data_IF_823019415651
#
_entry.id   IF_823019415651
#
_cell.length_a   1.000
_cell.length_b   1.000
_cell.length_c   1.000
_cell.angle_alpha   90.00
_cell.angle_beta   90.00
_cell.angle_gamma   90.00
#
_symmetry.space_group_name_H-M   'P 1'
#
loop_
_entity.id
_entity.type
_entity.pdbx_description
1 polymer ?
#
# COMPACT_ATOMS: atom_id res chain seq x y z
N UNK A 1 14.95 22.62 1.93
CA UNK A 1 15.35 20.58 1.55
C UNK A 1 14.67 20.47 0.90
N UNK A 2 15.40 19.16 -0.17
CA UNK A 2 14.11 18.90 -1.41
C UNK A 2 13.54 17.63 -0.61
N UNK A 3 12.53 17.53 -1.09
CA UNK A 3 11.15 16.57 -0.97
C UNK A 3 12.21 15.33 -1.03
N UNK A 4 12.48 14.85 -0.34
CA UNK A 4 13.51 13.25 -0.70
C UNK A 4 12.35 12.49 -1.58
N UNK A 5 12.72 11.72 -2.74
CA UNK A 5 11.70 10.80 -3.23
C UNK A 5 11.49 9.09 -2.23
N UNK A 6 10.07 8.68 -2.74
CA UNK A 6 10.30 7.25 -1.99
C UNK A 6 11.22 6.48 -1.93
N UNK A 7 11.68 6.27 -2.95
CA UNK A 7 12.97 5.75 -3.18
C UNK A 7 13.75 5.88 -2.25
N UNK A 8 14.28 6.97 -2.07
CA UNK A 8 15.72 7.71 -1.24
C UNK A 8 15.38 7.64 0.07
N UNK A 9 13.94 7.85 0.61
CA UNK A 9 13.18 7.46 1.66
C UNK A 9 13.67 6.06 2.33
N UNK A 10 13.11 5.12 1.56
CA UNK A 10 13.77 3.26 1.81
C UNK A 10 15.20 3.58 1.63
N UNK A 11 16.27 3.73 1.13
CA UNK A 11 17.32 3.76 1.34
C UNK A 11 18.15 4.32 2.61
N UNK A 12 17.37 4.95 2.57
CA UNK A 12 17.58 5.84 4.52
C UNK A 12 17.46 5.22 5.62
N UNK A 13 16.37 4.57 5.68
CA UNK A 13 15.95 3.14 6.81
C UNK A 13 16.61 2.12 7.00
N UNK A 14 17.34 2.21 8.05
CA UNK A 14 17.99 0.78 9.10
C UNK A 14 16.97 -0.33 9.32
N UNK A 15 17.82 -1.74 9.32
CA UNK A 15 17.01 -2.61 10.09
C UNK A 15 16.35 -2.31 11.31
N UNK A 16 16.72 -1.82 12.40
CA UNK A 16 16.36 -1.37 13.51
C UNK A 16 15.21 -0.62 13.19
N UNK A 17 15.13 0.80 12.46
CA UNK A 17 14.20 1.46 11.85
C UNK A 17 13.21 0.75 11.49
N UNK A 18 13.39 -0.42 10.85
CA UNK A 18 12.27 -1.30 10.16
C UNK A 18 11.55 -2.01 10.80
N UNK A 19 12.03 -2.28 11.91
CA UNK A 19 11.77 -3.10 13.19
C UNK A 19 10.40 -2.06 14.27
N UNK A 20 11.23 -0.74 14.37
CA UNK A 20 10.26 0.24 15.01
C UNK A 20 9.11 0.50 14.44
N UNK A 21 9.41 0.44 12.99
CA UNK A 21 8.14 0.83 11.95
C UNK A 21 6.65 -0.40 12.03
N UNK A 22 7.54 -1.90 12.32
CA UNK A 22 7.04 -2.89 12.39
C UNK A 22 6.13 -2.65 13.85
N UNK A 23 6.51 -2.25 14.75
CA UNK A 23 5.66 -2.43 15.88
C UNK A 23 4.56 -1.22 15.76
N UNK A 24 4.40 -0.36 14.92
CA UNK A 24 3.45 0.73 15.18
C UNK A 24 2.21 -0.40 14.30
N UNK A 25 2.66 -0.92 13.42
CA UNK A 25 1.69 -2.08 12.88
C UNK A 25 1.22 -3.30 13.32
N UNK A 26 2.03 -3.76 14.13
CA UNK A 26 1.46 -4.72 15.35
C UNK A 26 0.37 -4.49 16.20
N UNK A 27 0.52 -2.78 16.45
CA UNK A 27 -0.19 -2.01 17.79
C UNK A 27 -1.19 -1.01 16.92
N UNK A 28 -1.51 -1.40 15.97
CA UNK A 28 -2.54 -0.49 14.98
C UNK A 28 -4.07 -0.41 14.81
N UNK A 29 -4.49 -1.39 15.66
CA UNK A 29 -5.73 -1.51 15.89
C UNK A 29 -5.95 -1.22 17.42
N UNK A 30 -5.12 -0.72 18.40
CA UNK A 30 -5.29 -0.72 19.98
C UNK A 30 -4.57 1.06 20.06
N UNK A 31 -3.49 1.49 19.23
CA UNK A 31 -2.41 2.38 19.34
C UNK A 31 -3.51 3.44 18.05
N UNK A 32 -4.12 4.61 18.03
CA UNK A 32 -3.79 5.79 16.74
C UNK A 32 -2.12 6.09 16.99
N UNK A 33 -2.44 6.65 18.22
CA UNK A 33 -0.87 6.94 18.90
C UNK A 33 -0.43 6.40 19.47
N UNK A 34 0.79 5.76 18.58
CA UNK A 34 1.97 5.05 19.99
C UNK A 34 2.68 5.87 20.87
N UNK A 35 2.61 4.64 22.33
CA UNK A 35 3.27 6.02 23.04
C UNK A 35 4.78 5.29 22.97
N UNK A 36 5.87 6.36 23.25
CA UNK A 36 7.31 5.88 23.57
C UNK A 36 8.00 4.36 24.40
N UNK A 37 6.97 4.60 25.49
CA UNK A 37 7.61 3.18 26.39
C UNK A 37 7.15 1.84 25.37
N UNK A 38 6.09 1.47 24.64
CA UNK A 38 5.82 0.27 23.81
C UNK A 38 7.06 0.38 22.60
N UNK A 39 7.62 1.54 21.94
CA UNK A 39 8.82 0.99 21.80
C UNK A 39 9.78 0.47 22.38
N UNK A 40 9.99 1.14 23.35
CA UNK A 40 10.88 0.76 24.10
C UNK A 40 11.57 -0.69 24.63
N UNK A 41 10.03 -1.16 25.03
CA UNK A 41 9.75 -2.45 25.67
C UNK A 41 9.83 -3.51 24.47
N UNK A 42 9.15 -2.92 23.25
CA UNK A 42 9.37 -4.32 22.34
C UNK A 42 10.61 -4.36 21.33
N UNK A 43 11.17 -3.05 21.54
CA UNK A 43 12.78 -3.13 20.85
C UNK A 43 14.10 -3.38 21.80
N UNK A 44 13.73 -4.05 22.98
CA UNK A 44 14.81 -4.23 23.95
C UNK A 44 15.62 -2.51 24.50
N UNK A 45 15.22 -1.57 23.70
CA UNK A 45 16.25 -0.31 23.37
C UNK A 45 16.25 0.49 24.72
N UNK A 46 17.47 1.17 25.15
CA UNK A 46 17.40 2.50 25.83
C UNK A 46 15.96 3.51 25.11
N UNK A 47 16.10 4.63 26.24
CA UNK A 47 15.18 5.92 25.63
C UNK A 47 15.80 6.55 24.92
N UNK A 48 16.96 6.87 25.21
CA UNK A 48 18.50 7.66 24.35
C UNK A 48 18.23 6.76 22.51
N UNK A 49 18.51 5.53 23.05
CA UNK A 49 18.33 4.57 21.51
C UNK A 49 16.94 5.07 20.79
N UNK A 50 15.77 4.75 21.28
CA UNK A 50 14.66 4.82 20.61
C UNK A 50 14.31 6.57 19.91
N UNK A 51 15.04 7.81 21.26
CA UNK A 51 14.43 8.75 19.92
C UNK A 51 15.74 9.10 19.42
N UNK A 52 17.01 8.65 19.16
CA UNK A 52 17.47 8.39 17.80
C UNK A 52 16.44 8.24 16.58
N UNK A 53 16.54 6.87 16.85
CA UNK A 53 15.42 6.17 15.88
C UNK A 53 13.90 6.98 15.50
N UNK A 54 13.29 7.27 16.34
CA UNK A 54 11.61 8.04 16.26
C UNK A 54 12.57 10.02 15.74
N UNK A 55 13.51 10.45 15.95
CA UNK A 55 14.30 11.08 14.88
C UNK A 55 14.63 10.44 13.82
N UNK A 56 14.99 10.19 13.58
CA UNK A 56 15.71 9.57 11.85
C UNK A 56 14.04 9.09 11.27
N UNK A 57 13.04 8.81 11.59
CA UNK A 57 12.18 8.19 11.12
C UNK A 57 10.91 9.75 11.11
N UNK A 58 11.33 10.05 11.93
CA UNK A 58 10.39 11.58 11.52
C UNK A 58 11.30 12.66 9.88
N UNK A 59 12.21 12.43 10.27
CA UNK A 59 13.34 13.05 9.06
C UNK A 59 13.15 12.57 7.62
N UNK A 60 12.75 10.99 7.53
CA UNK A 60 12.07 10.47 6.40
C UNK A 60 10.50 10.71 6.37
N UNK A 61 9.83 11.42 6.76
CA UNK A 61 8.44 11.63 7.34
C UNK A 61 7.53 10.50 7.39
N UNK A 62 8.08 9.03 7.85
CA UNK A 62 7.85 7.61 7.96
C UNK A 62 6.43 7.51 9.38
N UNK A 63 6.91 9.00 10.22
CA UNK A 63 6.33 9.00 11.72
C UNK A 63 5.78 10.25 11.33
N UNK A 64 4.94 10.80 12.23
CA UNK A 64 4.43 12.13 12.96
C UNK A 64 4.32 12.50 14.40
N UNK A 65 4.26 13.38 14.61
CA UNK A 65 4.19 13.34 16.68
C UNK A 65 3.27 14.15 16.82
N UNK A 66 2.61 14.08 18.14
CA UNK A 66 1.24 14.98 18.42
C UNK A 66 1.61 15.07 20.38
N UNK A 67 0.95 15.94 20.30
CA UNK A 67 1.29 16.21 22.18
C UNK A 67 -0.11 15.88 22.64
N UNK A 68 -0.59 14.97 23.15
CA UNK A 68 -1.50 14.32 23.87
C UNK A 68 -1.54 14.02 25.66
N UNK A 69 -2.31 14.39 26.71
CA UNK A 69 -2.01 14.91 27.80
C UNK A 69 -0.95 15.45 28.38
N UNK A 70 -0.19 16.12 27.40
CA UNK A 70 0.85 17.07 28.04
C UNK A 70 2.18 15.66 27.51
N UNK A 71 2.26 14.75 27.29
CA UNK A 71 3.46 13.57 26.48
C UNK A 71 3.22 13.46 24.79
N UNK A 72 4.36 13.03 24.38
CA UNK A 72 4.36 13.55 23.12
C UNK A 72 4.15 11.93 23.15
N UNK A 73 3.35 12.00 21.49
CA UNK A 73 2.93 10.37 21.41
C UNK A 73 3.29 10.28 19.61
N UNK A 74 3.50 9.20 18.95
CA UNK A 74 3.74 8.94 17.74
C UNK A 74 2.69 8.56 16.75
N UNK A 75 2.57 8.59 15.45
CA UNK A 75 1.99 8.05 15.01
C UNK A 75 2.42 7.69 13.33
N UNK A 76 2.44 6.30 12.83
CA UNK A 76 3.15 5.46 11.49
C UNK A 76 2.38 6.62 10.20
N UNK A 77 2.88 7.23 8.99
CA UNK A 77 2.39 7.67 8.31
C UNK A 77 2.37 6.59 6.96
N UNK A 78 1.62 6.88 6.10
CA UNK A 78 1.54 6.19 4.46
C UNK A 78 3.44 5.89 3.78
N UNK A 79 3.79 6.66 3.85
CA UNK A 79 5.17 6.81 3.79
C UNK A 79 5.90 5.61 4.55
N UNK A 80 5.57 5.65 5.89
CA UNK A 80 6.03 4.90 6.75
C UNK A 80 5.72 3.22 6.22
N UNK A 81 4.73 3.06 6.16
CA UNK A 81 3.93 1.75 5.38
C UNK A 81 4.45 1.62 4.33
N UNK A 82 4.57 2.54 3.10
CA UNK A 82 5.41 2.56 1.79
C UNK A 82 6.74 1.91 2.30
N UNK A 83 7.55 2.20 3.72
CA UNK A 83 8.92 1.96 3.37
C UNK A 83 8.84 0.76 3.46
N UNK A 84 7.90 0.09 4.83
CA UNK A 84 8.14 -1.30 5.27
C UNK A 84 7.64 -2.37 4.23
N UNK A 85 6.92 -1.85 3.15
CA UNK A 85 6.19 -2.11 1.98
C UNK A 85 7.39 -2.89 1.21
N UNK A 86 7.94 -1.09 0.62
CA UNK A 86 9.15 -1.94 -0.55
C UNK A 86 10.41 -2.42 0.10
N UNK A 87 10.68 -2.14 1.48
CA UNK A 87 11.86 -2.92 1.80
C UNK A 87 11.16 -4.77 2.27
N UNK A 88 10.28 -4.98 2.58
CA UNK A 88 10.06 -6.33 2.44
C UNK A 88 9.82 -7.28 1.36
N UNK A 89 9.24 -6.86 -0.33
CA UNK A 89 9.35 -7.08 -1.28
C UNK A 89 10.44 -7.15 -2.20
N UNK A 90 11.87 -6.35 -1.47
CA UNK A 90 13.09 -6.52 -2.26
C UNK A 90 13.37 -7.25 -1.28
N UNK A 91 13.43 -7.75 0.23
CA UNK A 91 14.10 -8.37 0.96
C UNK A 91 13.03 -9.93 0.38
N UNK A 92 12.26 -10.00 -0.80
CA UNK A 92 11.57 -11.41 -1.04
C UNK A 92 11.88 -11.67 -2.45
N UNK A 93 12.96 -10.80 -3.07
CA UNK A 93 12.93 -11.00 -4.34
C UNK A 93 11.70 -10.33 -5.03
N UNK A 94 11.30 -9.68 -4.98
CA UNK A 94 9.78 -9.19 -5.78
C UNK A 94 10.43 -7.56 -6.71
N UNK A 95 10.89 -7.10 -5.54
CA UNK A 95 10.96 -5.66 -6.53
C UNK A 95 12.23 -5.22 -5.96
N UNK A 96 13.21 -4.99 -6.68
CA UNK A 96 14.77 -4.64 -6.99
C UNK A 96 15.23 -3.63 -7.00
N UNK A 97 14.07 -2.65 -7.79
CA UNK A 97 14.52 -0.89 -8.01
C UNK A 97 12.86 0.00 -8.33
N UNK A 98 12.89 0.83 -7.21
CA UNK A 98 11.90 1.98 -7.33
C UNK A 98 11.96 2.76 -8.39
N UNK A 99 11.35 2.89 -9.05
CA UNK A 99 11.03 4.44 -10.29
C UNK A 99 10.08 5.29 -9.58
N UNK A 100 10.10 6.44 -10.78
CA UNK A 100 8.61 7.46 -10.64
C UNK A 100 7.75 6.92 -10.45
N UNK A 101 6.93 7.92 -10.02
CA UNK A 101 5.36 7.85 -10.06
C UNK A 101 4.49 8.05 -11.06
N UNK A 102 3.81 7.28 -11.72
CA UNK A 102 3.24 7.07 -12.96
C UNK A 102 1.66 7.04 -12.69
N UNK A 103 1.09 7.45 -11.66
CA UNK A 103 -0.20 7.95 -11.42
C UNK A 103 -0.77 7.92 -9.65
N UNK A 104 -0.84 9.20 -9.65
CA UNK A 104 -1.91 9.58 -8.34
C UNK A 104 -2.77 9.71 -7.91
N UNK A 105 -3.47 9.11 -7.47
CA UNK A 105 -5.08 9.34 -6.89
C UNK A 105 -5.54 9.53 -5.44
N UNK A 106 -6.38 9.63 -4.97
CA UNK A 106 -7.06 9.67 -3.86
C UNK A 106 -6.62 8.54 -2.67
N UNK A 107 -6.34 7.62 -3.17
CA UNK A 107 -6.76 6.30 -2.39
C UNK A 107 -5.75 5.30 -2.52
N UNK A 108 -4.75 5.64 -3.85
CA UNK A 108 -3.40 4.90 -4.00
C UNK A 108 -2.60 5.89 -5.29
N UNK A 109 -0.95 5.49 -4.89
CA UNK A 109 -0.33 5.52 -5.72
C UNK A 109 0.23 4.58 -6.33
N UNK A 110 0.92 4.33 -7.94
CA UNK A 110 1.08 3.73 -8.66
C UNK A 110 2.90 4.35 -8.85
N UNK A 111 3.47 3.56 -9.26
CA UNK A 111 5.35 3.95 -9.19
C UNK A 111 5.44 2.37 -10.52
N UNK A 112 6.31 3.02 -11.33
CA UNK A 112 6.85 1.59 -12.22
C UNK A 112 8.06 1.39 -11.31
N UNK A 113 8.63 0.07 -11.92
CA UNK A 113 9.67 -0.57 -11.11
C UNK A 113 10.47 -1.81 -11.62
N UNK A 114 11.45 -2.40 -11.34
CA UNK A 114 12.25 -3.27 -11.85
C UNK A 114 12.18 -4.46 -10.96
N UNK A 115 12.41 -5.91 -11.49
CA UNK A 115 12.44 -6.86 -10.99
C UNK A 115 13.43 -7.37 -10.57
N UNK A 116 14.09 -8.73 -10.61
CA UNK A 116 15.54 -8.88 -10.53
C UNK A 116 16.05 -9.46 -11.37
N UNK A 117 15.35 -9.88 -12.40
CA UNK A 117 15.20 -10.45 -13.82
C UNK A 117 15.54 -9.06 -15.24
N UNK A 118 15.39 -7.60 -13.98
CA UNK A 118 15.16 -6.46 -15.03
C UNK A 118 13.97 -6.04 -15.83
N UNK A 119 12.90 -6.81 -15.63
CA UNK A 119 11.52 -6.35 -16.25
C UNK A 119 10.82 -5.56 -15.75
N UNK A 120 10.06 -4.72 -16.01
CA UNK A 120 9.15 -3.50 -16.20
C UNK A 120 8.04 -3.90 -14.73
N UNK A 121 8.31 -3.72 -13.80
CA UNK A 121 6.73 -4.17 -12.82
C UNK A 121 6.11 -2.79 -12.06
N UNK A 122 4.65 -2.91 -12.62
CA UNK A 122 3.97 -1.57 -11.53
C UNK A 122 3.86 -1.98 -9.71
N UNK A 123 3.96 -0.97 -9.15
CA UNK A 123 3.89 -1.32 -8.24
C UNK A 123 2.90 -0.15 -7.14
N UNK A 124 1.55 -0.68 -6.94
CA UNK A 124 0.92 0.24 -6.06
C UNK A 124 0.33 -0.42 -4.98
N UNK A 125 1.01 1.20 -4.62
CA UNK A 125 0.66 1.59 -3.04
C UNK A 125 -0.87 1.92 -2.11
N UNK A 126 -1.70 1.45 -1.84
CA UNK A 126 -2.78 1.54 -1.28
C UNK A 126 -2.80 2.58 -0.15
N UNK A 127 -3.69 3.61 0.08
CA UNK A 127 -4.37 4.64 1.01
C UNK A 127 -5.31 5.18 1.35
N UNK A 128 -5.86 4.44 1.23
CA UNK A 128 -6.95 4.14 1.99
C UNK A 128 -7.61 4.38 3.32
N UNK A 129 -8.04 5.46 3.52
CA UNK A 129 -8.17 5.23 5.16
C UNK A 129 -8.08 6.99 5.89
N UNK A 130 -7.11 7.85 5.50
CA UNK A 130 -6.83 8.96 6.18
C UNK A 130 -8.11 10.28 5.90
N UNK A 131 -8.15 10.53 4.70
CA UNK A 131 -9.64 11.37 3.84
C UNK A 131 -11.05 10.45 3.94
N UNK A 132 -10.99 9.94 2.77
CA UNK A 132 -12.24 9.09 2.62
C UNK A 132 -12.98 8.52 3.80
N UNK A 133 -12.67 8.56 5.01
CA UNK A 133 -13.40 8.39 6.42
C UNK A 133 -13.53 9.26 7.16
N UNK A 134 -13.30 10.78 5.92
CA UNK A 134 -13.84 11.95 7.10
C UNK A 134 -15.22 12.34 7.19
N UNK A 135 -15.90 11.74 6.07
CA UNK A 135 -17.09 11.59 5.83
C UNK A 135 -18.36 9.89 6.87
N UNK A 136 -17.60 9.11 6.52
CA UNK A 136 -17.36 7.96 7.14
C UNK A 136 -17.53 8.10 8.74
N UNK A 137 -17.33 9.12 9.54
CA UNK A 137 -17.13 9.19 11.05
C UNK A 137 -18.75 9.45 11.34
N UNK A 138 -19.82 10.03 10.66
CA UNK A 138 -20.97 10.14 10.69
C UNK A 138 -21.71 8.37 11.15
N UNK A 139 -21.13 7.64 10.52
CA UNK A 139 -22.02 6.19 10.75
C UNK A 139 -20.95 5.27 11.93
N UNK A 140 -20.11 5.59 11.98
CA UNK A 140 -19.61 5.11 13.08
C UNK A 140 -19.74 4.80 14.95
N UNK A 141 -20.59 5.59 15.22
CA UNK A 141 -21.40 5.16 16.37
C UNK A 141 -21.78 3.90 16.80
N UNK A 142 -21.70 3.16 16.02
CA UNK A 142 -22.12 1.01 16.75
C UNK A 142 -21.11 0.43 16.68
N UNK A 143 -19.80 0.68 15.90
CA UNK A 143 -18.72 -0.41 16.06
C UNK A 143 -17.47 0.24 16.06
N UNK A 144 -16.36 -0.74 17.18
CA UNK A 144 -15.34 -0.60 17.25
C UNK A 144 -14.54 -1.07 16.37
N UNK A 145 -14.74 -0.36 15.36
CA UNK A 145 -14.13 -0.99 13.93
C UNK A 145 -12.75 -0.43 13.03
N UNK A 146 -11.79 -1.09 13.11
CA UNK A 146 -10.55 -1.24 12.24
C UNK A 146 -9.76 0.08 11.95
N UNK A 147 -8.84 0.02 12.23
CA UNK A 147 -7.99 0.88 12.41
C UNK A 147 -8.10 1.44 10.87
N UNK A 148 -7.67 3.09 10.43
CA UNK A 148 -7.17 3.16 8.64
C UNK A 148 -5.90 2.31 8.16
N UNK A 149 -4.78 2.22 9.09
CA UNK A 149 -4.20 0.83 8.90
C UNK A 149 -4.70 -0.33 8.33
N UNK A 150 -5.37 -0.93 9.22
CA UNK A 150 -6.09 -2.44 9.18
C UNK A 150 -6.77 -2.19 7.81
N UNK A 151 -7.68 -1.14 7.37
CA UNK A 151 -8.17 -1.10 6.28
C UNK A 151 -7.34 -1.01 5.15
N UNK A 152 -6.32 -0.49 4.86
CA UNK A 152 -4.88 0.01 3.93
C UNK A 152 -5.04 -1.52 4.14
N UNK A 153 -4.11 -2.19 4.89
CA UNK A 153 -3.60 -3.17 4.41
C UNK A 153 -4.71 -4.41 3.99
N UNK A 154 -5.87 -4.69 4.34
CA UNK A 154 -6.77 -5.40 4.34
C UNK A 154 -7.23 -5.44 2.75
N UNK A 155 -7.46 -3.54 2.23
CA UNK A 155 -7.59 -3.45 0.92
C UNK A 155 -6.09 -3.91 0.16
N UNK A 156 -5.13 -4.12 0.15
CA UNK A 156 -4.06 -4.25 -0.61
C UNK A 156 -4.10 -5.92 -0.56
N UNK A 157 -4.45 -6.81 0.12
CA UNK A 157 -4.73 -8.01 0.35
C UNK A 157 -5.47 -8.67 -0.77
N UNK A 158 -6.96 -7.88 -0.34
CA UNK A 158 -7.83 -8.07 -1.25
C UNK A 158 -7.40 -7.92 -2.19
N UNK A 159 -6.98 -6.65 -3.11
CA UNK A 159 -6.54 -6.42 -4.94
C UNK A 159 -5.69 -7.81 -4.91
N UNK A 160 -4.72 -7.88 -4.33
CA UNK A 160 -3.90 -9.20 -4.40
C UNK A 160 -4.17 -10.49 -4.91
N UNK A 161 -5.13 -10.66 -3.81
CA UNK A 161 -6.26 -12.01 -3.65
C UNK A 161 -6.78 -11.79 -4.84
N UNK A 162 -7.87 -11.01 -5.66
CA UNK A 162 -8.62 -10.98 -6.43
C UNK A 162 -7.62 -11.44 -7.53
N UNK A 163 -6.65 -10.29 -8.09
CA UNK A 163 -5.56 -10.55 -9.32
C UNK A 163 -5.22 -11.96 -9.45
N UNK A 164 -4.67 -12.64 -8.20
CA UNK A 164 -4.53 -14.19 -8.04
C UNK A 164 -5.44 -15.21 -8.72
N UNK A 165 -6.39 -14.93 -7.83
CA UNK A 165 -7.58 -15.48 -8.58
C UNK A 165 -8.18 -15.54 -9.87
N UNK A 166 -8.42 -14.51 -10.08
CA UNK A 166 -8.85 -14.34 -11.80
C UNK A 166 -7.68 -14.44 -13.05
N UNK A 167 -6.18 -14.37 -12.39
CA UNK A 167 -5.48 -14.52 -13.57
C UNK A 167 -5.12 -16.17 -13.57
N UNK A 168 -4.80 -16.75 -12.38
CA UNK A 168 -5.21 -18.27 -12.18
C UNK A 168 -6.32 -19.09 -13.16
N UNK A 169 -7.61 -18.17 -13.16
CA UNK A 169 -8.47 -18.61 -14.00
C UNK A 169 -8.71 -17.82 -15.41
N UNK A 170 -7.68 -17.57 -16.19
CA UNK A 170 -7.03 -16.89 -17.50
C UNK A 170 -8.24 -16.10 -17.86
N UNK A 171 -8.55 -14.90 -16.58
CA UNK A 171 -9.00 -13.43 -16.80
C UNK A 171 -7.92 -12.49 -16.85
N UNK A 172 -8.53 -11.82 -17.92
CA UNK A 172 -7.38 -11.00 -18.56
C UNK A 172 -7.03 -9.70 -17.22
N UNK A 173 -6.46 -9.99 -16.59
CA UNK A 173 -5.39 -8.89 -15.46
C UNK A 173 -4.48 -8.60 -15.88
N UNK A 174 -3.56 -7.78 -14.93
CA UNK A 174 -2.02 -8.08 -14.77
C UNK A 174 -1.48 -9.42 -14.09
N UNK A 175 -0.62 -10.02 -14.24
CA UNK A 175 0.10 -10.81 -13.70
C UNK A 175 0.56 -10.40 -12.27
N UNK A 176 -0.14 -10.59 -11.31
CA UNK A 176 0.72 -11.04 -9.89
C UNK A 176 1.84 -11.20 -9.27
N UNK A 177 2.56 -9.79 -8.75
CA UNK A 177 4.14 -10.82 -8.59
C UNK A 177 4.27 -10.95 -7.17
N UNK A 178 3.43 -10.05 -6.50
CA UNK A 178 3.91 -10.09 -4.82
C UNK A 178 3.17 -8.87 -4.08
N UNK A 179 2.95 -9.29 -2.98
CA UNK A 179 2.26 -8.27 -1.86
C UNK A 179 2.99 -8.30 -0.54
N UNK A 180 3.03 -7.22 -0.12
CA UNK A 180 3.27 -6.83 0.96
C UNK A 180 2.32 -5.59 1.58
N UNK A 181 2.15 -5.43 2.67
CA UNK A 181 1.92 -4.39 3.64
C UNK A 181 0.77 -3.59 2.90
N UNK A 182 1.32 -2.68 2.69
CA UNK A 182 -0.28 -1.67 1.67
C UNK A 182 0.06 -1.57 0.54
N UNK A 183 0.99 -2.40 -0.36
CA UNK A 183 1.51 -2.63 -1.81
C UNK A 183 1.59 -3.57 -2.80
N UNK A 184 0.92 -4.03 -4.02
CA UNK A 184 0.83 -4.76 -4.57
C UNK A 184 1.54 -5.03 -5.57
N UNK A 185 1.61 -5.69 -6.59
CA UNK A 185 3.11 -5.49 -7.35
C UNK A 185 2.70 -6.57 -8.45
N UNK A 186 3.05 -6.24 -9.61
CA UNK A 186 2.12 -6.71 -11.17
C UNK A 186 2.72 -6.33 -12.07
N UNK A 187 2.39 -7.18 -13.38
CA UNK A 187 2.88 -6.63 -14.75
C UNK A 187 2.54 -5.68 -14.98
N UNK A 188 3.42 -5.17 -15.35
CA UNK A 188 3.17 -3.45 -16.31
C UNK A 188 2.48 -3.86 -17.54
N UNK A 189 1.44 -3.15 -17.38
CA UNK A 189 1.00 -2.87 -19.12
C UNK A 189 0.90 -1.99 -19.39
N UNK A 190 1.35 -2.00 -20.47
CA UNK A 190 1.79 -0.91 -21.97
C UNK A 190 0.25 -0.93 -22.78
N UNK A 191 -0.26 0.35 -22.48
CA UNK A 191 -1.82 -0.04 -23.19
C UNK A 191 -1.96 1.15 -23.04
N UNK A 192 -3.65 1.71 -23.61
CA UNK A 192 -4.68 2.72 -23.92
C UNK A 192 -5.62 2.51 -22.95
N UNK A 193 -5.72 3.73 -22.42
CA UNK A 193 -7.21 3.39 -21.28
C UNK A 193 -8.43 2.99 -22.43
N UNK A 194 -9.58 2.50 -22.41
CA UNK A 194 -10.10 2.04 -22.74
C UNK A 194 -11.40 4.01 -23.26
N UNK A 195 -11.36 4.29 -22.48
CA UNK A 195 -11.83 6.13 -22.42
C UNK A 195 -11.22 6.80 -24.04
N UNK A 196 -10.10 6.73 -24.14
CA UNK A 196 -9.27 7.05 -25.32
C UNK A 196 -8.67 6.62 -26.28
N UNK A 197 -9.39 5.30 -26.19
CA UNK A 197 -9.19 4.16 -26.88
C UNK A 197 -9.71 4.03 -28.41
N UNK A 198 -9.58 4.38 -30.27
CA UNK A 198 -9.79 3.91 -31.20
C UNK A 198 -10.11 2.38 -31.40
N UNK A 199 -11.10 1.82 -31.37
CA UNK A 199 -11.68 0.58 -31.60
C UNK A 199 -11.83 -0.06 -32.93
N UNK A 200 -11.19 -0.59 -33.77
CA UNK A 200 -11.48 -1.12 -34.76
C UNK A 200 -12.51 -2.15 -34.61
N UNK A 201 -12.98 -3.04 -33.97
CA UNK A 201 -13.60 -3.88 -33.37
C UNK A 201 -14.32 -4.35 -31.78
N UNK A 202 -14.87 -3.46 -31.53
CA UNK A 202 -15.50 -3.07 -30.38
C UNK A 202 -16.34 -4.38 -29.90
N UNK A 203 -17.04 -4.99 -30.37
CA UNK A 203 -17.83 -5.97 -30.36
C UNK A 203 -16.97 -7.20 -29.32
N UNK A 204 -15.83 -7.63 -30.02
CA UNK A 204 -14.63 -8.24 -29.67
C UNK A 204 -14.07 -7.96 -28.09
N UNK A 205 -13.86 -6.13 -28.02
CA UNK A 205 -13.47 -5.93 -27.21
C UNK A 205 -14.49 -5.90 -25.61
N UNK A 206 -15.48 -5.52 -26.08
CA UNK A 206 -16.89 -6.02 -24.90
C UNK A 206 -16.86 -7.34 -24.36
N UNK A 207 -16.91 -8.68 -25.72
CA UNK A 207 -16.66 -9.86 -24.76
C UNK A 207 -15.39 -9.94 -24.00
N UNK A 208 -14.55 -9.76 -24.27
CA UNK A 208 -13.48 -9.49 -23.66
C UNK A 208 -13.34 -9.26 -22.15
N UNK A 209 -14.25 -8.01 -21.96
CA UNK A 209 -14.26 -7.54 -20.67
C UNK A 209 -15.20 -8.29 -19.83
N UNK A 210 -16.64 -8.77 -20.58
CA UNK A 210 -17.29 -9.44 -20.03
C UNK A 210 -16.90 -10.86 -19.92
N UNK A 211 -16.22 -11.39 -20.54
CA UNK A 211 -15.28 -12.71 -19.98
C UNK A 211 -14.83 -12.58 -18.96
N UNK A 212 -13.95 -12.12 -18.49
CA UNK A 212 -13.07 -11.53 -17.56
C UNK A 212 -13.89 -10.81 -16.59
N UNK A 213 -15.01 -10.07 -16.38
CA UNK A 213 -16.08 -9.79 -15.28
C UNK A 213 -16.74 -11.63 -14.93
N UNK A 214 -17.50 -11.83 -15.67
CA UNK A 214 -17.63 -13.43 -15.75
C UNK A 214 -16.31 -13.89 -14.79
N UNK A 215 -15.56 -14.24 -15.26
CA UNK A 215 -14.75 -15.42 -14.22
C UNK A 215 -14.93 -14.71 -12.86
N UNK A 216 -14.26 -13.57 -12.81
CA UNK A 216 -14.51 -12.78 -11.17
C UNK A 216 -15.45 -13.20 -10.59
N UNK A 217 -16.73 -13.05 -11.09
CA UNK A 217 -18.12 -13.21 -10.41
C UNK A 217 -18.06 -15.08 -10.01
N UNK A 218 -18.07 -15.78 -10.79
CA UNK A 218 -18.49 -17.07 -11.04
C UNK A 218 -17.11 -17.59 -10.44
N UNK A 219 -16.22 -17.50 -10.48
CA UNK A 219 -14.97 -18.63 -9.71
C UNK A 219 -14.82 -17.83 -8.71
N UNK A 220 -14.44 -16.69 -9.08
CA UNK A 220 -13.30 -16.05 -7.35
C UNK A 220 -14.67 -15.23 -6.62
N UNK A 221 -16.09 -15.36 -6.89
CA UNK A 221 -17.06 -14.85 -6.11
C UNK A 221 -16.75 -13.32 -5.37
N UNK A 222 -16.05 -12.69 -6.83
CA UNK A 222 -16.06 -10.86 -6.41
C UNK A 222 -17.00 -10.43 -7.73
N UNK A 223 -17.20 -8.95 -7.28
CA UNK A 223 -18.00 -8.07 -7.89
C UNK A 223 -17.13 -6.98 -7.92
N UNK A 224 -16.70 -6.24 -9.33
CA UNK A 224 -15.28 -5.19 -9.41
C UNK A 224 -15.69 -3.86 -8.87
N UNK A 225 -17.58 -3.50 -8.50
CA UNK A 225 -18.13 -2.60 -8.17
C UNK A 225 -17.53 -1.24 -8.76
N UNK A 226 -16.76 -1.04 -9.61
CA UNK A 226 -16.21 0.14 -10.23
C UNK A 226 -15.79 -0.12 -11.30
N UNK A 227 -16.58 -0.44 -12.76
CA UNK A 227 -15.95 -1.35 -13.79
C UNK A 227 -16.28 -0.11 -14.41
N UNK A 228 -15.51 0.15 -15.16
CA UNK A 228 -15.81 1.73 -15.84
C UNK A 228 -14.41 1.81 -17.03
N UNK A 229 -14.59 3.09 -18.06
CA UNK A 229 -13.84 3.04 -19.65
C UNK A 229 -12.40 3.27 -18.80
N UNK A 230 -11.81 3.41 -17.33
CA UNK A 230 -10.67 3.82 -17.06
C UNK A 230 -10.20 2.49 -16.43
N UNK A 231 -10.59 1.65 -16.24
CA UNK A 231 -10.30 0.03 -15.14
C UNK A 231 -10.59 -0.73 -15.35
#
# INVERSE_FOLDING_TARGET
MPVLALAERVSLVTPEEYLALRVFIENKDKYEYLPKNILKDRLGLSSREVDTILTKLRTVKAIDTERISGEIMFKITFTGIDILAIKSLYAKHVVKSLGQSIGQGKESSVYYGYDFNGELIAIKLHRVGKTSFKNVRKLRELRREKSWISITLDNALNEFSALQCVKSNFGNVPSPLGYAFNAVTMEFIEGVQLAHAELSKPSEVLDKILATIRIAYTYCKIVHSDLSPYN
#
